data_IF_600718281831
#
_entry.id   IF_600718281831
#
_cell.length_a   1.000
_cell.length_b   1.000
_cell.length_c   1.000
_cell.angle_alpha   90.00
_cell.angle_beta   90.00
_cell.angle_gamma   90.00
#
_symmetry.space_group_name_H-M   'P 1'
#
loop_
_entity.id
_entity.type
_entity.pdbx_description
1 polymer ?
#
# COMPACT_ATOMS: atom_id res chain seq x y z
N UNK A 1 -19.60 20.81 -11.21
CA UNK A 1 -18.18 20.52 -11.24
C UNK A 1 -18.40 19.77 -9.91
N UNK A 2 -18.21 18.91 -9.32
CA UNK A 2 -18.03 18.15 -7.76
C UNK A 2 -16.96 17.33 -8.32
N UNK A 3 -15.41 18.46 -8.04
CA UNK A 3 -14.15 17.53 -7.82
C UNK A 3 -13.63 18.45 -6.67
N UNK A 4 -14.20 18.27 -5.24
CA UNK A 4 -13.34 18.74 -4.26
C UNK A 4 -12.20 18.22 -3.99
N UNK A 5 -11.30 18.64 -4.46
CA UNK A 5 -9.62 18.42 -4.22
C UNK A 5 -9.90 17.98 -2.12
N UNK A 6 -9.86 16.70 -2.19
CA UNK A 6 -9.89 16.62 -0.48
C UNK A 6 -7.70 16.13 -0.49
N UNK A 7 -7.53 17.33 -0.77
CA UNK A 7 -6.47 17.27 -0.67
C UNK A 7 -5.89 16.44 0.79
N UNK A 8 -5.02 15.30 0.48
CA UNK A 8 -4.64 14.23 1.79
C UNK A 8 -3.83 15.26 2.93
N UNK A 9 -4.43 15.16 3.77
CA UNK A 9 -3.62 16.09 4.91
C UNK A 9 -2.31 15.55 4.88
N UNK A 10 -0.95 15.88 5.30
CA UNK A 10 0.36 15.25 5.44
C UNK A 10 0.23 14.04 6.11
N UNK A 11 0.36 12.79 5.39
CA UNK A 11 -0.19 11.49 6.13
C UNK A 11 0.99 10.72 6.32
N UNK A 12 1.12 9.60 7.04
CA UNK A 12 2.25 8.96 7.55
C UNK A 12 1.87 7.47 6.98
N UNK A 13 2.32 6.59 6.10
CA UNK A 13 2.07 5.21 6.20
C UNK A 13 3.17 4.47 6.74
N UNK A 14 2.27 4.04 7.77
CA UNK A 14 3.40 3.45 8.69
C UNK A 14 2.95 1.08 7.92
N UNK A 15 4.39 0.79 7.81
CA UNK A 15 4.84 0.03 7.55
C UNK A 15 5.49 -1.22 8.15
N UNK A 16 5.31 -2.26 8.68
CA UNK A 16 5.79 -3.58 9.38
C UNK A 16 6.73 -4.17 9.08
N UNK A 17 7.14 -3.99 7.37
CA UNK A 17 7.99 -4.77 6.56
C UNK A 17 9.08 -3.38 6.13
N UNK A 18 10.69 -3.74 7.52
CA UNK A 18 11.42 -2.61 7.02
C UNK A 18 12.35 -2.81 5.98
N UNK A 19 12.21 -3.93 5.07
CA UNK A 19 12.78 -4.26 3.74
C UNK A 19 11.91 -3.26 2.66
N UNK A 20 10.76 -3.11 3.04
CA UNK A 20 9.81 -2.39 1.86
C UNK A 20 9.95 -0.60 2.30
N UNK A 21 10.36 -0.59 3.25
CA UNK A 21 10.28 0.84 3.65
C UNK A 21 11.70 0.89 3.31
N UNK A 22 12.73 0.67 3.25
CA UNK A 22 14.05 0.76 2.78
C UNK A 22 14.09 1.05 1.35
N UNK A 23 12.94 0.13 0.48
CA UNK A 23 13.36 0.43 -0.93
C UNK A 23 12.42 1.48 -1.58
N UNK A 24 11.83 1.86 -0.38
CA UNK A 24 10.64 3.29 -1.18
C UNK A 24 11.75 4.60 -0.63
N UNK A 25 12.37 4.19 0.35
CA UNK A 25 13.22 5.32 0.61
C UNK A 25 14.40 5.90 -0.10
N UNK A 26 15.38 4.20 -0.71
CA UNK A 26 16.79 4.25 -1.58
C UNK A 26 16.03 4.55 -2.58
N UNK A 27 14.64 4.08 -2.90
CA UNK A 27 14.56 4.02 -4.46
C UNK A 27 15.14 2.46 -5.41
N UNK A 28 15.43 1.51 -4.23
CA UNK A 28 15.83 0.19 -5.16
C UNK A 28 14.70 -0.88 -5.34
N UNK A 29 13.54 -0.07 -4.77
CA UNK A 29 12.32 -0.89 -5.38
C UNK A 29 12.40 -1.26 -7.33
N UNK A 30 12.96 -0.57 -8.04
CA UNK A 30 12.65 -0.29 -9.14
C UNK A 30 13.33 -1.99 -9.69
N UNK A 31 13.98 -2.76 -9.33
CA UNK A 31 14.39 -4.02 -9.40
C UNK A 31 13.82 -5.15 -9.10
N UNK A 32 12.43 -5.06 -8.28
CA UNK A 32 11.96 -5.74 -7.46
C UNK A 32 10.30 -6.40 -8.63
N UNK A 33 9.67 -7.84 -7.97
CA UNK A 33 8.65 -8.02 -8.83
C UNK A 33 7.27 -7.56 -8.33
N UNK A 34 7.61 -6.44 -7.71
CA UNK A 34 6.57 -5.44 -6.87
C UNK A 34 7.05 -3.85 -7.66
N UNK A 35 7.85 -4.16 -8.08
CA UNK A 35 8.50 -2.66 -8.46
C UNK A 35 7.48 -1.52 -8.64
N UNK A 36 6.26 -1.77 -9.64
CA UNK A 36 5.36 -1.19 -10.24
C UNK A 36 4.82 -0.59 -9.31
N UNK A 37 3.97 -1.18 -8.29
CA UNK A 37 2.92 -0.32 -7.26
C UNK A 37 4.19 0.03 -6.21
N UNK A 38 5.82 -0.37 -6.21
CA UNK A 38 6.22 0.66 -5.14
C UNK A 38 6.42 1.89 -5.55
N UNK A 39 6.67 1.72 -6.77
CA UNK A 39 6.51 3.33 -8.26
C UNK A 39 5.70 4.12 -7.89
N UNK A 40 4.43 3.49 -7.93
CA UNK A 40 2.93 4.72 -7.77
C UNK A 40 3.03 4.92 -6.25
N UNK A 41 3.64 4.26 -5.34
CA UNK A 41 3.47 4.70 -4.22
C UNK A 41 4.80 5.70 -3.76
N UNK A 42 5.99 5.77 -4.58
CA UNK A 42 6.94 6.50 -4.75
C UNK A 42 6.28 7.43 -5.29
N UNK A 43 5.73 7.42 -6.07
CA UNK A 43 5.36 8.96 -7.03
C UNK A 43 4.22 9.52 -6.14
N UNK A 44 3.09 8.93 -5.27
CA UNK A 44 2.12 9.48 -4.52
C UNK A 44 3.08 10.94 -2.98
N UNK A 45 4.37 9.85 -2.80
CA UNK A 45 5.29 10.58 -1.27
C UNK A 45 5.87 11.88 -2.21
N UNK A 46 6.08 11.74 -3.67
CA UNK A 46 6.51 12.83 -4.29
C UNK A 46 5.46 13.96 -4.52
N UNK A 47 4.51 14.00 -4.81
CA UNK A 47 3.44 14.71 -5.57
C UNK A 47 2.01 14.49 -4.65
N UNK A 48 2.37 14.50 -3.79
CA UNK A 48 0.77 14.05 -2.99
C UNK A 48 1.10 15.34 -1.65
N UNK A 49 1.19 16.13 -0.86
CA UNK A 49 1.18 16.92 0.44
C UNK A 49 2.54 16.18 1.25
N UNK A 50 3.42 15.56 0.89
CA UNK A 50 4.29 14.83 1.71
C UNK A 50 3.48 13.38 2.58
N UNK A 51 3.74 12.61 1.55
CA UNK A 51 3.33 11.03 2.31
C UNK A 51 4.68 10.55 3.09
N UNK A 52 4.80 10.79 4.41
CA UNK A 52 5.93 10.28 4.76
C UNK A 52 5.64 8.12 5.27
N UNK A 53 6.70 7.52 4.90
CA UNK A 53 6.35 6.44 5.47
C UNK A 53 7.65 5.85 6.42
N UNK A 54 7.27 5.34 7.34
CA UNK A 54 7.77 5.02 8.78
C UNK A 54 7.71 2.98 8.72
N UNK A 55 8.73 2.50 9.64
CA UNK A 55 8.45 1.21 9.99
C UNK A 55 7.82 0.97 11.40
N UNK A 56 7.02 -0.25 11.80
CA UNK A 56 6.09 -0.05 12.77
C UNK A 56 6.40 -2.01 12.75
N UNK A 57 6.23 -2.02 14.86
CA UNK A 57 6.83 -3.31 14.74
C UNK A 57 5.15 -4.24 14.23
N UNK A 58 5.07 -5.55 13.57
CA UNK A 58 4.05 -6.31 13.42
C UNK A 58 3.06 -6.67 14.60
N UNK A 59 3.26 -6.00 15.72
CA UNK A 59 1.78 -6.36 16.66
C UNK A 59 1.02 -4.85 16.31
N UNK A 60 1.88 -3.66 16.03
CA UNK A 60 1.59 -1.82 15.69
C UNK A 60 0.63 -2.69 14.73
N UNK A 61 1.08 -3.51 13.68
CA UNK A 61 0.27 -3.35 12.16
C UNK A 61 -0.88 -4.53 12.53
N UNK A 62 -1.42 -4.76 13.57
CA UNK A 62 -2.66 -5.70 13.53
C UNK A 62 -3.83 -5.48 13.17
N UNK A 63 -3.97 -4.67 13.19
CA UNK A 63 -5.63 -4.24 11.83
C UNK A 63 -4.88 -4.24 10.23
N UNK A 64 -4.16 -3.95 9.57
CA UNK A 64 -3.89 -4.56 8.64
C UNK A 64 -3.42 -5.60 8.10
N UNK A 65 -3.11 -6.28 9.12
CA UNK A 65 -2.82 -8.17 9.52
C UNK A 65 -4.04 -8.82 8.80
N UNK A 66 -5.09 -8.35 9.98
CA UNK A 66 -6.46 -9.10 9.82
C UNK A 66 -7.28 -8.72 8.94
N UNK A 67 -7.29 -7.45 8.08
CA UNK A 67 -7.55 -6.81 6.94
C UNK A 67 -7.18 -7.78 5.75
N UNK A 68 -5.69 -8.02 5.63
CA UNK A 68 -5.34 -8.88 4.66
C UNK A 68 -6.09 -10.28 4.50
N UNK A 69 -5.96 -11.09 5.87
CA UNK A 69 -6.46 -12.22 5.85
C UNK A 69 -7.77 -12.77 6.09
N UNK A 70 -8.53 -11.51 6.08
CA UNK A 70 -10.40 -11.41 5.44
C UNK A 70 -10.07 -11.88 4.02
N UNK A 71 -9.51 -10.53 3.57
CA UNK A 71 -9.33 -10.29 2.18
C UNK A 71 -8.81 -11.51 1.11
N UNK A 72 -7.79 -12.34 1.74
CA UNK A 72 -7.66 -13.87 1.03
C UNK A 72 -8.43 -14.89 1.66
N UNK A 73 -9.20 -14.86 2.36
CA UNK A 73 -10.04 -15.93 2.88
C UNK A 73 -11.92 -15.53 1.77
N UNK A 74 -11.68 -14.39 1.56
CA UNK A 74 -12.76 -13.90 0.60
C UNK A 74 -12.52 -14.28 -1.02
N UNK A 75 -10.80 -14.08 -1.19
CA UNK A 75 -10.79 -14.81 -2.54
C UNK A 75 -10.50 -16.06 -2.59
N UNK A 76 -10.53 -16.69 -1.54
CA UNK A 76 -10.95 -18.18 -1.77
C UNK A 76 -12.25 -18.92 -1.90
N UNK A 77 -12.97 -17.69 -1.46
CA UNK A 77 -14.30 -18.36 -1.93
C UNK A 77 -14.84 -18.27 -3.30
N UNK A 78 -15.11 -19.38 -4.01
CA UNK A 78 -15.60 -19.40 -5.56
C UNK A 78 -16.70 -18.20 -6.03
N UNK A 79 -16.96 -17.39 -5.28
CA UNK A 79 -17.24 -16.59 -5.86
C UNK A 79 -16.39 -15.30 -6.59
N UNK A 80 -15.52 -15.24 -6.06
CA UNK A 80 -14.46 -14.38 -6.89
C UNK A 80 -13.49 -15.07 -8.14
N UNK A 81 -13.54 -16.49 -8.23
CA UNK A 81 -12.82 -17.30 -9.22
C UNK A 81 -13.77 -17.31 -10.24
N UNK A 82 -15.33 -16.78 -10.26
CA UNK A 82 -16.30 -17.22 -11.33
C UNK A 82 -16.52 -15.67 -12.25
N UNK A 83 -15.92 -14.56 -11.17
CA UNK A 83 -16.38 -13.82 -11.75
C UNK A 83 -15.31 -13.61 -13.34
N UNK A 84 -16.15 -13.38 -15.04
CA UNK A 84 -15.48 -12.96 -15.90
C UNK A 84 -14.27 -12.28 -15.81
N UNK A 85 -13.13 -11.75 -15.80
CA UNK A 85 -12.27 -10.76 -15.99
C UNK A 85 -12.81 -10.16 -17.40
N UNK A 86 -13.64 -8.91 -17.02
CA UNK A 86 -14.20 -7.97 -18.19
C UNK A 86 -12.82 -7.14 -18.44
#
# INVERSE_FOLDING_TARGET
MFGLDCSLAPSLLEINDSVVVKWLLDDSHKDSEGGVVLDEIADLMLTGNGVAVSSIPRSANRPAYVLAGEAMKTFEDAFWKSAPII
#
